data_IF_793856997298
#
_entry.id   IF_793856997298
#
_cell.length_a   1.000
_cell.length_b   1.000
_cell.length_c   1.000
_cell.angle_alpha   90.00
_cell.angle_beta   90.00
_cell.angle_gamma   90.00
#
_symmetry.space_group_name_H-M   'P 1'
#
loop_
_entity.id
_entity.type
_entity.pdbx_description
1 polymer ?
#
# COMPACT_ATOMS: atom_id res chain seq x y z
N UNK A 1 -23.71 61.51 20.25
CA UNK A 1 -23.37 60.88 21.24
C UNK A 1 -22.82 59.04 21.13
N UNK A 2 -21.80 58.92 21.08
CA UNK A 2 -20.95 58.93 21.93
C UNK A 2 -21.02 58.90 23.14
N UNK A 3 -20.14 56.61 23.71
CA UNK A 3 -19.61 56.52 24.48
C UNK A 3 -19.97 55.24 24.97
N UNK A 4 -19.09 54.27 24.44
CA UNK A 4 -18.49 53.46 25.55
C UNK A 4 -18.56 53.14 26.34
N UNK A 5 -17.47 51.95 27.08
CA UNK A 5 -16.86 50.69 27.13
C UNK A 5 -16.92 49.65 28.07
N UNK A 6 -16.71 48.64 27.16
CA UNK A 6 -15.95 47.55 28.58
C UNK A 6 -14.90 46.23 28.17
N UNK A 7 -14.00 46.61 28.00
CA UNK A 7 -13.04 45.13 27.46
C UNK A 7 -12.89 44.16 28.88
N UNK A 8 -12.97 43.20 28.47
CA UNK A 8 -12.52 42.69 30.10
C UNK A 8 -11.81 40.55 28.94
N UNK A 9 -10.91 40.45 28.71
CA UNK A 9 -10.11 39.25 29.45
C UNK A 9 -10.59 38.09 28.37
N UNK A 10 -9.88 37.88 27.29
CA UNK A 10 -10.27 36.76 26.77
C UNK A 10 -8.71 35.86 27.34
N UNK A 11 -8.88 35.10 28.17
CA UNK A 11 -7.92 33.70 28.93
C UNK A 11 -7.70 32.69 27.64
N UNK A 12 -6.87 32.70 27.49
CA UNK A 12 -6.18 31.81 26.49
C UNK A 12 -6.10 30.38 27.59
N UNK A 13 -6.60 29.61 27.45
CA UNK A 13 -6.90 28.34 27.33
C UNK A 13 -5.85 27.52 26.47
N UNK A 14 -4.81 26.99 26.90
CA UNK A 14 -4.26 26.00 26.05
C UNK A 14 -4.61 24.75 25.60
N UNK A 15 -4.75 24.40 24.10
CA UNK A 15 -5.04 23.28 23.47
C UNK A 15 -4.00 22.22 24.20
N UNK A 16 -4.92 21.62 25.42
CA UNK A 16 -4.88 20.55 26.09
C UNK A 16 -4.90 19.35 24.72
N UNK A 17 -3.91 18.60 24.50
CA UNK A 17 -4.34 17.21 23.41
C UNK A 17 -5.61 16.33 24.05
N UNK A 18 -6.35 16.61 22.32
CA UNK A 18 -7.50 15.93 22.24
C UNK A 18 -7.04 14.33 22.34
N UNK A 19 -6.75 13.33 23.51
CA UNK A 19 -7.18 12.19 23.83
C UNK A 19 -8.26 11.84 22.71
N UNK A 20 -8.26 10.44 21.41
CA UNK A 20 -9.15 10.50 20.87
C UNK A 20 -10.35 9.11 21.91
N UNK A 21 -11.51 10.41 22.19
CA UNK A 21 -12.63 9.63 22.96
C UNK A 21 -12.72 8.36 22.26
N UNK A 22 -12.75 6.69 22.59
CA UNK A 22 -13.09 6.08 22.10
C UNK A 22 -12.44 4.80 21.30
N UNK A 23 -10.77 5.26 21.39
CA UNK A 23 -10.06 4.14 21.20
C UNK A 23 -9.42 2.80 22.32
N UNK A 24 -9.50 2.19 22.19
CA UNK A 24 -8.57 0.81 22.75
C UNK A 24 -7.47 1.37 23.91
N UNK A 25 -7.20 1.49 24.76
CA UNK A 25 -6.44 1.84 25.76
C UNK A 25 -5.78 0.41 27.09
N UNK A 26 -4.73 0.65 27.01
CA UNK A 26 -4.25 -0.35 28.03
C UNK A 26 -4.87 0.33 29.41
N UNK A 27 -5.06 -0.88 30.36
CA UNK A 27 -5.52 -0.48 31.84
C UNK A 27 -4.04 -0.41 32.91
N UNK A 28 -3.51 0.25 33.20
CA UNK A 28 -2.54 0.64 34.39
C UNK A 28 -2.50 -0.01 35.87
N UNK A 29 -3.70 0.11 35.99
CA UNK A 29 -3.98 -0.52 37.55
C UNK A 29 -4.40 -2.05 36.76
N UNK A 30 -4.67 -3.12 37.15
CA UNK A 30 -5.27 -4.42 37.08
C UNK A 30 -5.59 -4.59 38.50
N UNK A 31 -5.72 -3.78 39.27
CA UNK A 31 -6.03 -4.14 40.59
C UNK A 31 -7.34 -3.66 41.38
N UNK A 32 -7.81 -2.80 40.50
CA UNK A 32 -8.59 -1.64 40.46
C UNK A 32 -9.96 -2.20 40.76
N UNK A 33 -10.75 -1.86 41.61
CA UNK A 33 -12.21 -2.72 41.55
C UNK A 33 -12.88 -3.03 40.66
N UNK A 34 -13.26 -1.99 39.77
CA UNK A 34 -13.80 -2.06 39.10
C UNK A 34 -13.26 -3.39 37.77
N UNK A 35 -12.22 -2.89 37.51
CA UNK A 35 -11.68 -4.41 36.74
C UNK A 35 -11.60 -5.45 37.10
N UNK A 36 -11.02 -5.97 38.57
CA UNK A 36 -11.76 -6.77 38.99
C UNK A 36 -12.96 -7.30 39.38
N UNK A 37 -13.75 -6.20 39.74
CA UNK A 37 -15.01 -6.36 39.18
C UNK A 37 -16.05 -7.25 37.64
N UNK A 38 -15.19 -6.76 37.10
CA UNK A 38 -16.06 -7.14 35.63
C UNK A 38 -14.60 -8.79 35.16
N UNK A 39 -13.76 -9.10 36.12
CA UNK A 39 -13.10 -10.00 35.43
C UNK A 39 -13.52 -11.33 36.98
N UNK A 40 -14.38 -11.19 37.57
CA UNK A 40 -14.40 -11.91 39.09
C UNK A 40 -16.33 -12.06 38.00
N UNK A 41 -17.12 -10.88 37.64
CA UNK A 41 -18.51 -11.39 36.59
C UNK A 41 -17.92 -12.04 35.89
N UNK A 42 -17.04 -12.10 35.07
CA UNK A 42 -16.81 -12.59 33.72
C UNK A 42 -16.46 -14.41 33.96
N UNK A 43 -16.14 -14.55 35.29
CA UNK A 43 -15.78 -15.96 36.02
C UNK A 43 -16.62 -16.57 36.10
N UNK A 44 -17.74 -16.09 37.08
CA UNK A 44 -19.16 -16.39 38.04
C UNK A 44 -19.90 -16.26 36.60
N UNK A 45 -20.01 -15.69 36.05
CA UNK A 45 -20.70 -16.36 34.29
C UNK A 45 -20.41 -17.20 33.55
N UNK A 46 -18.98 -17.76 33.30
CA UNK A 46 -18.69 -19.35 32.76
C UNK A 46 -18.73 -20.16 33.47
N UNK A 47 -18.99 -20.22 35.10
CA UNK A 47 -19.24 -21.01 36.00
C UNK A 47 -21.15 -21.06 35.97
N UNK A 48 -21.96 -20.69 35.95
CA UNK A 48 -23.12 -20.35 35.57
C UNK A 48 -23.55 -21.01 33.88
N UNK A 49 -22.79 -21.23 33.46
CA UNK A 49 -23.37 -21.40 32.02
C UNK A 49 -22.52 -22.74 31.63
N UNK A 50 -21.64 -22.99 32.19
CA UNK A 50 -20.89 -24.73 32.09
C UNK A 50 -21.70 -25.82 33.11
N UNK A 51 -21.42 -27.28 32.45
CA UNK A 51 -21.73 -27.87 32.99
C UNK A 51 -21.54 -28.74 33.71
N UNK A 52 -19.94 -28.44 34.35
CA UNK A 52 -19.37 -29.32 34.95
C UNK A 52 -19.66 -28.36 36.28
N UNK A 53 -19.28 -29.33 37.27
CA UNK A 53 -19.19 -28.81 39.12
C UNK A 53 -18.07 -28.38 39.56
N UNK A 54 -17.18 -28.25 38.32
CA UNK A 54 -15.81 -27.23 38.83
C UNK A 54 -15.60 -25.94 38.62
N UNK A 55 -16.14 -25.50 40.21
CA UNK A 55 -15.42 -23.74 40.57
C UNK A 55 -14.80 -23.49 39.51
N UNK A 56 -14.49 -21.90 38.71
CA UNK A 56 -13.23 -21.53 38.39
C UNK A 56 -12.91 -20.05 39.33
N UNK A 57 -11.66 -20.39 39.94
CA UNK A 57 -11.08 -19.57 41.38
C UNK A 57 -9.97 -18.52 40.35
N UNK A 58 -10.74 -17.44 40.62
CA UNK A 58 -10.10 -16.28 40.04
C UNK A 58 -8.15 -16.31 41.37
N UNK A 59 -7.32 -15.69 40.13
CA UNK A 59 -6.14 -15.61 40.45
C UNK A 59 -5.79 -14.46 40.27
N UNK A 60 -5.67 -14.05 39.51
CA UNK A 60 -5.44 -12.81 38.94
C UNK A 60 -5.36 -12.45 37.44
N UNK A 61 -5.21 -10.58 37.02
CA UNK A 61 -5.52 -10.23 35.90
C UNK A 61 -3.95 -10.18 35.64
N UNK A 62 -3.65 -10.82 34.19
CA UNK A 62 -2.44 -11.07 33.38
C UNK A 62 -2.36 -9.28 32.46
N UNK A 63 -3.89 -9.02 31.74
CA UNK A 63 -3.45 -8.40 30.69
C UNK A 63 -4.65 -7.75 31.40
N UNK A 64 -4.73 -5.90 30.68
CA UNK A 64 -6.19 -5.85 30.72
C UNK A 64 -6.28 -4.34 29.30
N UNK A 65 -7.32 -4.12 28.45
CA UNK A 65 -7.24 -3.17 27.93
C UNK A 65 -8.75 -2.74 28.26
N UNK A 66 -9.02 -1.28 28.03
CA UNK A 66 -10.40 -0.95 28.23
C UNK A 66 -10.72 0.04 26.84
N UNK A 67 -11.90 0.06 26.24
CA UNK A 67 -12.37 1.10 25.12
C UNK A 67 -13.71 1.50 26.21
N UNK A 68 -13.87 3.22 25.60
CA UNK A 68 -14.78 3.87 25.94
C UNK A 68 -15.84 3.57 24.86
N UNK A 69 -17.01 3.34 24.92
CA UNK A 69 -18.46 3.15 24.03
C UNK A 69 -19.43 3.90 24.95
N UNK A 70 -21.00 3.13 24.64
CA UNK A 70 -21.96 3.10 25.16
C UNK A 70 -21.91 2.48 26.61
N UNK A 71 -21.03 2.88 27.45
CA UNK A 71 -20.11 2.10 28.24
C UNK A 71 -18.38 1.54 28.34
N UNK A 72 -18.61 0.98 29.16
CA UNK A 72 -16.90 0.40 29.16
C UNK A 72 -16.71 -0.67 28.96
N UNK A 73 -16.14 -1.47 27.97
CA UNK A 73 -15.82 -2.88 27.05
C UNK A 73 -14.53 -2.97 27.40
N UNK A 74 -14.08 -4.17 28.55
CA UNK A 74 -13.15 -4.66 29.03
C UNK A 74 -12.54 -5.75 28.55
N UNK A 75 -11.02 -5.93 27.58
CA UNK A 75 -10.42 -6.89 27.04
C UNK A 75 -9.98 -7.52 28.63
N UNK A 76 -9.70 -8.59 28.94
CA UNK A 76 -9.19 -8.92 30.05
C UNK A 76 -8.55 -10.35 29.87
N UNK A 77 -7.00 -10.82 30.11
CA UNK A 77 -6.72 -11.81 30.45
C UNK A 77 -6.85 -12.33 31.50
N UNK A 78 -7.38 -13.17 32.29
CA UNK A 78 -7.68 -13.48 33.65
C UNK A 78 -6.43 -14.98 33.67
N UNK A 79 -5.74 -15.08 34.29
CA UNK A 79 -5.02 -16.08 35.39
C UNK A 79 -6.22 -16.67 35.82
N UNK A 80 -6.59 -18.24 35.99
CA UNK A 80 -7.52 -18.84 36.98
C UNK A 80 -7.34 -20.12 37.38
N UNK A 81 -7.92 -20.79 37.87
CA UNK A 81 -7.67 -22.30 38.58
C UNK A 81 -8.86 -22.99 38.08
N UNK A 82 -8.96 -24.11 37.28
CA UNK A 82 -10.00 -24.97 37.71
C UNK A 82 -9.94 -25.87 38.54
N UNK A 83 -10.78 -25.49 40.36
CA UNK A 83 -10.95 -26.11 41.11
C UNK A 83 -11.42 -27.45 40.82
N UNK A 84 -11.67 -29.11 41.98
CA UNK A 84 -12.13 -29.82 42.19
C UNK A 84 -13.55 -29.43 43.13
N UNK A 85 -13.58 -28.51 43.60
CA UNK A 85 -14.77 -27.75 44.13
C UNK A 85 -16.05 -27.88 43.61
N UNK A 86 -16.92 -28.38 44.29
CA UNK A 86 -18.28 -28.00 43.88
C UNK A 86 -18.51 -26.59 43.68
N UNK A 87 -19.24 -26.33 42.58
CA UNK A 87 -19.84 -24.91 42.71
C UNK A 87 -20.68 -24.26 43.42
N UNK A 88 -21.23 -25.24 44.35
CA UNK A 88 -22.21 -25.18 45.74
C UNK A 88 -21.19 -24.07 46.69
N UNK A 89 -20.05 -24.19 46.67
CA UNK A 89 -19.20 -23.75 48.03
C UNK A 89 -19.34 -22.44 47.35
N UNK A 90 -18.71 -21.29 48.50
CA UNK A 90 -18.97 -20.34 49.09
C UNK A 90 -17.22 -19.50 48.52
N UNK A 91 -16.92 -20.54 49.56
CA UNK A 91 -14.95 -20.30 49.56
C UNK A 91 -14.45 -21.77 48.90
N UNK A 92 -13.56 -21.45 47.96
CA UNK A 92 -12.85 -22.52 47.33
C UNK A 92 -11.21 -22.12 47.11
N UNK A 93 -10.33 -22.89 47.34
CA UNK A 93 -9.01 -22.70 47.39
C UNK A 93 -8.42 -23.96 46.54
N UNK A 94 -7.57 -23.37 45.18
CA UNK A 94 -7.20 -24.22 44.16
C UNK A 94 -5.83 -25.32 45.11
N UNK A 95 -6.39 -26.49 44.52
CA UNK A 95 -4.87 -27.87 45.34
C UNK A 95 -3.88 -27.39 44.34
N UNK A 96 -2.90 -28.53 44.69
CA UNK A 96 -1.82 -28.43 44.37
C UNK A 96 -2.03 -29.45 42.87
N UNK A 97 -2.68 -29.30 42.76
CA UNK A 97 -2.86 -30.79 41.42
C UNK A 97 -4.04 -29.94 40.43
N UNK A 98 -4.24 -28.77 40.50
CA UNK A 98 -5.23 -28.00 39.84
C UNK A 98 -4.87 -27.56 38.72
N UNK A 99 -5.36 -27.62 38.01
CA UNK A 99 -4.85 -26.88 36.16
C UNK A 99 -5.06 -25.59 36.41
N UNK A 100 -4.20 -24.57 36.12
CA UNK A 100 -4.54 -23.23 35.86
C UNK A 100 -5.10 -23.08 33.94
N UNK A 101 -5.44 -22.09 34.18
CA UNK A 101 -5.81 -21.70 32.80
C UNK A 101 -6.04 -20.22 32.32
N UNK A 102 -5.87 -19.65 31.29
CA UNK A 102 -5.74 -18.25 31.01
C UNK A 102 -7.32 -17.88 30.52
N UNK A 103 -8.12 -17.20 30.67
CA UNK A 103 -9.48 -16.78 29.64
C UNK A 103 -9.40 -15.47 29.40
N UNK A 104 -9.35 -15.38 28.21
CA UNK A 104 -9.90 -14.07 27.31
C UNK A 104 -11.21 -13.98 27.61
N UNK A 105 -11.18 -12.91 28.44
CA UNK A 105 -12.66 -12.33 28.20
C UNK A 105 -12.74 -10.64 27.72
N UNK A 106 -14.27 -10.39 27.16
CA UNK A 106 -14.46 -9.48 26.69
C UNK A 106 -15.98 -9.07 27.46
N UNK A 107 -16.10 -8.30 28.59
CA UNK A 107 -17.06 -7.66 29.18
C UNK A 107 -17.45 -6.33 28.99
N UNK A 108 -18.79 -5.87 28.88
CA UNK A 108 -19.22 -4.63 28.51
C UNK A 108 -19.59 -4.28 29.96
N UNK A 109 -19.37 -2.94 30.25
CA UNK A 109 -20.28 -2.32 31.97
C UNK A 109 -21.21 -1.48 31.37
N UNK A 110 -22.42 -1.59 31.97
CA UNK A 110 -23.11 -0.73 31.53
C UNK A 110 -23.94 -0.13 32.75
N UNK A 111 -23.85 0.94 33.57
CA UNK A 111 -24.19 0.76 34.94
C UNK A 111 -25.67 1.73 35.23
N UNK A 112 -26.07 2.11 33.64
CA UNK A 112 -27.76 2.49 33.57
C UNK A 112 -28.41 1.63 32.94
N UNK A 113 -28.26 0.28 32.99
CA UNK A 113 -29.14 -0.84 32.16
C UNK A 113 -29.59 -1.70 33.13
N UNK A 114 -30.60 -2.46 33.12
CA UNK A 114 -30.79 -3.75 34.05
C UNK A 114 -29.77 -4.37 34.15
N UNK A 115 -29.19 -5.25 33.34
CA UNK A 115 -28.01 -5.87 33.29
C UNK A 115 -27.15 -4.94 33.72
N UNK A 116 -26.37 -4.95 34.48
CA UNK A 116 -25.37 -3.65 34.71
C UNK A 116 -24.16 -4.31 33.96
N UNK A 117 -23.74 -5.45 33.97
CA UNK A 117 -22.55 -5.91 33.06
C UNK A 117 -23.30 -6.91 32.10
N UNK A 118 -22.57 -7.37 30.90
CA UNK A 118 -22.38 -8.71 30.04
C UNK A 118 -21.49 -9.37 29.32
N UNK A 119 -20.80 -10.39 29.86
CA UNK A 119 -20.10 -10.84 28.82
C UNK A 119 -20.60 -11.11 27.53
N UNK A 120 -19.76 -10.48 26.67
CA UNK A 120 -19.92 -11.01 25.00
C UNK A 120 -19.22 -12.04 24.19
N UNK A 121 -17.77 -12.30 24.74
CA UNK A 121 -16.79 -13.06 24.09
C UNK A 121 -16.02 -13.84 25.36
N UNK A 122 -15.72 -14.70 25.24
CA UNK A 122 -14.81 -16.15 26.20
C UNK A 122 -13.97 -16.59 25.68
N UNK A 123 -12.82 -17.12 25.84
CA UNK A 123 -11.74 -18.26 25.24
C UNK A 123 -11.05 -18.51 26.50
N UNK A 124 -10.56 -19.65 26.81
CA UNK A 124 -10.01 -20.36 28.17
C UNK A 124 -8.76 -21.18 27.35
N UNK A 125 -7.50 -20.98 27.93
CA UNK A 125 -6.54 -22.39 27.06
C UNK A 125 -5.78 -22.63 28.64
N UNK A 126 -5.48 -23.78 28.81
CA UNK A 126 -4.36 -24.30 29.50
C UNK A 126 -3.28 -23.27 29.90
N UNK A 127 -2.69 -23.12 31.13
CA UNK A 127 -1.75 -22.04 31.04
C UNK A 127 -0.11 -22.16 30.59
N UNK A 128 0.38 -23.57 30.35
CA UNK A 128 1.62 -24.18 29.73
C UNK A 128 1.40 -24.17 28.16
N UNK A 129 0.14 -24.22 27.48
CA UNK A 129 -0.52 -24.00 26.33
C UNK A 129 -0.25 -22.53 25.60
N UNK A 130 -0.50 -21.63 26.67
CA UNK A 130 -0.31 -20.15 26.70
C UNK A 130 1.17 -19.46 26.94
N UNK A 131 1.99 -20.19 27.48
CA UNK A 131 3.40 -20.03 27.82
C UNK A 131 4.35 -20.55 26.64
N UNK A 132 4.14 -21.39 26.03
CA UNK A 132 4.31 -22.01 24.91
C UNK A 132 3.82 -20.98 23.64
N UNK A 133 3.06 -20.60 23.84
CA UNK A 133 2.72 -19.15 22.55
C UNK A 133 3.09 -18.01 22.87
N UNK A 134 3.02 -17.58 23.91
CA UNK A 134 4.20 -16.22 24.23
C UNK A 134 5.79 -16.65 24.24
N UNK A 135 5.99 -17.79 24.03
CA UNK A 135 7.51 -17.79 23.80
C UNK A 135 8.02 -17.71 22.25
N UNK A 136 6.71 -18.34 21.66
CA UNK A 136 6.70 -18.57 19.98
C UNK A 136 6.65 -16.92 19.86
N UNK A 137 5.70 -16.42 20.05
CA UNK A 137 5.71 -14.38 19.91
C UNK A 137 6.47 -13.97 20.05
N UNK A 138 7.10 -13.82 21.32
CA UNK A 138 8.52 -13.33 21.48
C UNK A 138 9.77 -13.57 20.71
N UNK A 139 9.83 -14.88 20.17
CA UNK A 139 10.94 -15.69 19.29
C UNK A 139 10.38 -15.00 17.47
N UNK A 140 9.57 -15.09 17.27
CA UNK A 140 8.64 -14.26 15.94
C UNK A 140 9.08 -12.99 16.01
N UNK A 141 9.02 -11.90 17.10
CA UNK A 141 9.11 -10.53 17.35
C UNK A 141 10.88 -10.40 17.39
N UNK A 142 11.52 -11.31 18.19
CA UNK A 142 13.19 -11.07 17.81
C UNK A 142 13.50 -11.36 16.61
N UNK A 143 12.89 -12.24 15.20
CA UNK A 143 12.86 -12.77 13.92
C UNK A 143 12.75 -11.42 13.52
N UNK A 144 11.14 -10.76 13.47
CA UNK A 144 11.28 -9.83 13.00
C UNK A 144 11.64 -8.12 12.99
N UNK A 145 12.55 -8.01 14.34
CA UNK A 145 13.26 -6.70 14.90
C UNK A 145 14.49 -7.00 14.02
N UNK A 146 15.14 -7.62 13.79
CA UNK A 146 16.10 -8.65 13.09
C UNK A 146 16.09 -7.74 11.80
N UNK A 147 15.21 -8.87 10.88
CA UNK A 147 14.81 -8.48 9.61
C UNK A 147 14.58 -6.76 9.58
N UNK A 148 13.92 -5.66 10.10
CA UNK A 148 13.64 -4.60 9.98
C UNK A 148 14.99 -4.15 10.35
N UNK A 149 15.83 -4.33 11.60
CA UNK A 149 17.34 -3.67 10.90
C UNK A 149 18.16 -3.73 9.59
N UNK A 150 17.72 -5.20 9.28
CA UNK A 150 18.32 -5.40 8.02
C UNK A 150 17.98 -4.60 7.29
N UNK A 151 16.53 -4.24 7.23
CA UNK A 151 16.27 -3.68 5.96
C UNK A 151 16.41 -1.82 6.49
N UNK A 152 16.43 -1.86 7.40
CA UNK A 152 17.13 -0.24 7.80
C UNK A 152 18.31 0.09 6.90
N UNK A 153 19.68 -0.83 7.21
CA UNK A 153 20.82 -0.73 6.48
C UNK A 153 20.31 -0.96 5.20
N UNK A 154 19.69 -2.31 4.37
CA UNK A 154 19.99 -1.96 2.95
C UNK A 154 19.46 -0.42 2.61
N UNK A 155 18.52 -0.11 2.87
CA UNK A 155 17.84 0.84 2.32
C UNK A 155 18.17 2.11 3.07
N UNK A 156 18.96 2.41 4.12
CA UNK A 156 19.63 3.67 4.21
C UNK A 156 18.34 4.40 5.03
N UNK A 157 17.74 3.90 5.92
CA UNK A 157 17.02 4.03 6.32
C UNK A 157 17.56 5.43 7.65
N UNK A 158 16.85 6.51 8.20
CA UNK A 158 17.39 7.05 8.88
C UNK A 158 16.22 7.75 9.58
N UNK A 159 15.93 7.72 10.99
CA UNK A 159 14.41 8.74 11.46
C UNK A 159 14.90 9.04 12.33
N UNK A 160 13.84 10.53 12.73
CA UNK A 160 14.28 11.73 13.19
C UNK A 160 13.99 11.57 15.06
N UNK A 161 13.23 10.52 15.33
CA UNK A 161 13.29 9.61 16.67
C UNK A 161 13.33 8.59 16.76
N UNK A 162 13.10 8.03 17.59
CA UNK A 162 13.01 6.46 18.51
C UNK A 162 11.71 6.06 18.43
N UNK A 163 10.77 7.43 18.48
CA UNK A 163 8.92 7.21 18.21
C UNK A 163 9.04 7.08 16.80
N UNK A 164 9.09 7.89 15.99
CA UNK A 164 9.37 7.24 15.05
C UNK A 164 9.62 6.32 13.58
N UNK A 165 10.65 6.18 14.65
CA UNK A 165 11.75 4.56 14.22
C UNK A 165 10.21 3.13 14.40
N UNK A 166 10.25 2.97 16.34
CA UNK A 166 8.76 2.80 16.66
C UNK A 166 7.66 2.43 15.52
N UNK A 167 6.96 3.69 15.32
CA UNK A 167 6.01 3.68 14.22
C UNK A 167 6.25 2.89 13.05
N UNK A 168 7.34 2.60 12.31
CA UNK A 168 8.01 2.10 11.42
C UNK A 168 8.10 1.08 11.33
N UNK A 169 8.11 0.49 12.56
CA UNK A 169 8.33 -0.89 13.06
C UNK A 169 7.07 -1.51 12.73
N UNK A 170 6.41 -0.94 13.67
CA UNK A 170 4.99 -1.11 13.38
C UNK A 170 4.13 -1.18 11.59
N UNK A 171 4.52 -0.64 11.17
CA UNK A 171 3.72 -0.21 9.69
C UNK A 171 4.93 -1.37 9.11
N UNK A 172 6.01 -1.37 9.54
CA UNK A 172 6.53 -2.56 8.53
C UNK A 172 6.28 -3.78 9.01
N UNK A 173 5.91 -4.36 10.07
CA UNK A 173 5.26 -5.46 10.58
C UNK A 173 3.96 -5.76 9.60
N UNK A 174 3.11 -4.72 9.95
CA UNK A 174 1.72 -4.92 9.28
C UNK A 174 2.22 -5.58 7.62
N UNK A 175 2.91 -5.02 7.23
CA UNK A 175 3.46 -4.59 5.77
C UNK A 175 4.28 -6.03 5.59
N UNK A 176 4.54 -6.72 6.37
CA UNK A 176 4.79 -7.95 6.56
C UNK A 176 3.80 -9.28 6.31
N UNK A 177 2.49 -8.70 6.86
CA UNK A 177 1.51 -9.72 6.59
C UNK A 177 0.80 -9.53 5.21
N UNK A 178 0.68 -8.28 4.78
CA UNK A 178 0.72 -8.38 3.65
C UNK A 178 1.25 -8.79 2.35
N UNK A 179 2.90 -8.91 2.64
CA UNK A 179 3.57 -9.44 1.79
C UNK A 179 3.61 -11.13 1.83
N UNK A 180 3.37 -11.90 3.12
CA UNK A 180 2.98 -12.91 2.94
C UNK A 180 1.72 -13.38 2.30
N UNK A 181 0.19 -12.48 3.09
CA UNK A 181 -0.84 -13.13 1.69
C UNK A 181 -0.81 -12.68 0.02
N UNK A 182 0.24 -11.84 -0.01
CA UNK A 182 0.39 -12.06 -1.41
C UNK A 182 1.20 -13.00 -2.01
N UNK A 183 1.89 -13.30 -1.25
CA UNK A 183 3.13 -14.73 -1.54
C UNK A 183 1.89 -15.78 -1.68
N UNK A 184 1.26 -15.97 -0.87
CA UNK A 184 0.53 -16.94 -0.64
C UNK A 184 -0.97 -17.09 -1.41
N UNK A 185 -1.65 -15.86 -2.22
CA UNK A 185 -1.73 -15.89 -3.18
C UNK A 185 -1.51 -15.74 -4.78
N UNK A 186 -0.59 -15.52 -4.97
CA UNK A 186 0.34 -16.08 -6.28
C UNK A 186 0.17 -16.63 -7.00
N UNK A 187 -0.50 -16.63 -8.29
CA UNK A 187 -0.92 -16.98 -9.37
C UNK A 187 0.63 -17.29 -10.34
N UNK A 188 1.68 -16.89 -10.60
CA UNK A 188 2.56 -16.40 -11.09
C UNK A 188 3.26 -16.76 -10.85
N UNK A 189 4.94 -16.61 -10.74
CA UNK A 189 6.28 -16.59 -10.01
C UNK A 189 6.81 -15.51 -9.38
N UNK A 190 5.94 -14.38 -9.19
CA UNK A 190 6.39 -13.27 -8.23
C UNK A 190 7.05 -13.44 -6.61
N UNK A 191 8.09 -13.03 -6.40
CA UNK A 191 8.26 -12.75 -5.31
C UNK A 191 8.07 -11.11 -4.73
N UNK A 192 7.29 -11.24 -3.62
CA UNK A 192 6.85 -10.48 -2.87
C UNK A 192 8.28 -9.92 -1.83
N UNK A 193 8.25 -9.32 -1.28
CA UNK A 193 9.43 -8.45 -0.48
C UNK A 193 9.90 -7.27 0.70
N UNK A 194 11.05 -6.90 1.13
CA UNK A 194 11.32 -5.34 1.20
C UNK A 194 11.83 -5.04 0.20
N UNK A 195 10.99 -3.91 -0.25
CA UNK A 195 11.23 -2.66 -0.99
C UNK A 195 11.91 -1.62 0.06
N UNK A 196 11.92 -0.57 -0.30
CA UNK A 196 12.54 0.45 0.51
C UNK A 196 11.33 1.06 0.68
N UNK A 197 9.62 1.01 0.64
CA UNK A 197 8.39 1.37 0.67
C UNK A 197 7.62 0.12 1.47
N UNK A 198 8.29 -0.93 2.39
CA UNK A 198 7.93 -1.62 3.47
C UNK A 198 7.92 -1.21 4.49
N UNK A 199 7.75 0.18 4.90
CA UNK A 199 7.87 0.54 5.80
C UNK A 199 6.58 2.22 6.10
N UNK A 200 6.07 2.16 4.91
CA UNK A 200 5.18 3.51 4.30
C UNK A 200 3.63 2.51 4.67
N UNK A 201 2.48 3.17 5.08
CA UNK A 201 1.32 3.30 5.20
C UNK A 201 1.16 2.82 3.39
N UNK A 202 -0.18 2.63 3.43
CA UNK A 202 -0.99 2.60 1.97
C UNK A 202 -1.15 4.15 1.67
N UNK A 203 -1.60 5.13 2.72
CA UNK A 203 -1.52 6.17 2.31
C UNK A 203 -0.17 7.09 1.77
N UNK A 204 0.52 6.70 2.94
CA UNK A 204 2.10 7.38 2.32
C UNK A 204 2.63 6.99 0.65
N UNK A 205 2.43 5.47 0.81
CA UNK A 205 2.54 5.00 -0.46
C UNK A 205 1.77 5.40 -1.69
N UNK A 206 0.35 5.72 -1.37
CA UNK A 206 -0.23 6.98 -2.52
C UNK A 206 0.35 7.96 -2.88
N UNK A 207 1.29 8.53 -2.33
CA UNK A 207 2.09 9.70 -2.70
C UNK A 207 3.31 9.00 -3.90
N UNK A 208 3.75 8.23 -3.68
CA UNK A 208 4.57 7.90 -4.77
C UNK A 208 3.56 7.59 -6.38
N UNK A 209 2.44 7.66 -6.51
CA UNK A 209 1.55 7.20 -7.63
C UNK A 209 0.81 8.45 -7.95
N UNK A 210 0.24 8.91 -9.43
CA UNK A 210 0.38 10.01 -9.66
C UNK A 210 -0.84 9.95 -10.52
N UNK A 211 -1.51 8.97 -11.23
CA UNK A 211 -2.24 8.70 -12.04
C UNK A 211 -3.83 9.08 -11.35
N UNK A 212 -4.30 9.80 -11.45
CA UNK A 212 -5.41 10.38 -10.96
C UNK A 212 -6.34 10.27 -11.92
N UNK A 213 -7.45 9.17 -12.10
CA UNK A 213 -8.78 8.91 -12.57
C UNK A 213 -9.57 10.38 -12.44
N UNK A 214 -9.66 10.91 -11.47
CA UNK A 214 -10.45 12.29 -10.90
C UNK A 214 -10.27 13.65 -12.01
N UNK A 215 -9.35 13.43 -12.74
CA UNK A 215 -9.30 15.06 -13.65
C UNK A 215 -9.88 14.70 -14.93
N UNK A 216 -10.68 15.42 -16.02
CA UNK A 216 -11.55 15.36 -16.95
C UNK A 216 -10.24 15.10 -17.71
N UNK A 217 -10.73 13.96 -18.54
CA UNK A 217 -10.41 13.43 -19.50
C UNK A 217 -10.24 14.01 -21.00
N UNK A 218 -9.84 14.04 -21.74
CA UNK A 218 -9.63 14.46 -23.08
C UNK A 218 -10.06 13.52 -24.26
N UNK A 219 -11.00 12.75 -23.68
CA UNK A 219 -11.31 11.57 -24.57
C UNK A 219 -11.97 12.15 -26.24
N UNK A 220 -12.48 12.81 -26.20
CA UNK A 220 -12.79 13.44 -27.78
C UNK A 220 -11.42 13.51 -28.66
N UNK A 221 -10.35 13.70 -28.01
CA UNK A 221 -9.11 14.08 -28.86
C UNK A 221 -8.67 12.62 -29.06
N UNK A 222 -8.44 11.95 -28.45
CA UNK A 222 -8.03 10.52 -28.36
C UNK A 222 -8.26 10.02 -30.32
N UNK A 223 -7.77 9.85 -31.34
CA UNK A 223 -8.44 8.98 -31.92
C UNK A 223 -7.51 6.99 -31.75
N UNK A 224 -8.38 6.59 -32.52
CA UNK A 224 -8.04 5.35 -32.46
C UNK A 224 -6.72 4.63 -32.98
N UNK A 225 -5.66 3.95 -32.38
CA UNK A 225 -5.08 3.15 -33.44
C UNK A 225 -5.59 2.27 -34.67
N UNK A 226 -5.15 2.71 -35.51
CA UNK A 226 -4.99 1.11 -36.51
C UNK A 226 -4.03 -0.04 -36.26
N UNK A 227 -4.42 -1.06 -35.96
CA UNK A 227 -3.67 -1.89 -35.09
C UNK A 227 -3.28 -2.73 -36.56
N UNK A 228 -1.44 -3.30 -36.22
CA UNK A 228 -1.40 -4.20 -37.54
C UNK A 228 -1.93 -5.60 -37.58
N UNK A 229 -2.12 -5.58 -38.81
CA UNK A 229 -2.77 -6.87 -39.43
C UNK A 229 -1.57 -7.97 -39.15
N UNK A 230 -0.59 -8.00 -38.45
CA UNK A 230 0.48 -8.85 -38.65
C UNK A 230 0.59 -9.72 -37.24
N UNK A 231 0.95 -10.66 -36.93
CA UNK A 231 0.87 -11.05 -35.34
C UNK A 231 2.16 -11.01 -35.06
N UNK A 232 2.05 -10.53 -33.82
CA UNK A 232 3.00 -10.29 -32.46
C UNK A 232 4.05 -11.43 -32.71
N UNK A 233 5.36 -10.94 -32.71
CA UNK A 233 6.60 -11.91 -32.36
C UNK A 233 5.90 -12.43 -31.13
N UNK A 234 6.59 -13.89 -30.58
CA UNK A 234 6.29 -14.74 -29.38
C UNK A 234 7.02 -13.87 -28.56
N UNK A 235 8.19 -13.33 -28.39
CA UNK A 235 8.93 -12.33 -27.07
C UNK A 235 9.05 -10.90 -28.20
N UNK A 236 9.23 -9.91 -27.74
CA UNK A 236 9.79 -8.78 -28.08
C UNK A 236 10.56 -7.65 -26.52
N UNK A 237 11.12 -7.18 -27.15
CA UNK A 237 11.80 -6.53 -26.02
C UNK A 237 12.63 -4.89 -26.89
N UNK A 238 12.07 -3.68 -26.44
CA UNK A 238 12.76 -2.45 -26.88
C UNK A 238 13.75 -2.42 -26.19
N UNK A 239 14.04 -2.88 -24.93
CA UNK A 239 15.44 -2.46 -24.54
C UNK A 239 16.53 -2.88 -25.05
N UNK A 240 16.62 -4.29 -25.98
CA UNK A 240 17.65 -5.05 -27.28
C UNK A 240 17.61 -3.90 -28.23
N UNK A 241 16.96 -2.61 -28.04
CA UNK A 241 16.40 -1.86 -29.76
C UNK A 241 16.68 -0.28 -29.51
N UNK A 242 17.63 0.04 -28.52
CA UNK A 242 17.42 1.33 -27.95
C UNK A 242 16.37 2.36 -27.96
N UNK A 243 15.47 1.63 -28.02
CA UNK A 243 14.10 2.27 -27.95
C UNK A 243 13.79 2.64 -26.33
N UNK A 244 14.58 2.71 -25.31
CA UNK A 244 14.16 2.64 -23.80
C UNK A 244 15.56 3.05 -23.01
N UNK A 245 15.18 4.22 -22.28
CA UNK A 245 16.08 5.36 -21.89
C UNK A 245 16.34 4.45 -20.32
N UNK A 246 17.73 4.88 -19.47
CA UNK A 246 17.50 4.52 -18.45
C UNK A 246 16.52 4.65 -17.29
N UNK A 247 16.30 3.88 -16.50
CA UNK A 247 15.26 3.64 -15.33
C UNK A 247 15.29 5.07 -14.41
N UNK A 248 14.33 6.31 -14.72
CA UNK A 248 14.54 7.14 -13.74
C UNK A 248 13.71 6.89 -12.64
N UNK A 249 13.60 8.09 -11.49
CA UNK A 249 13.15 8.13 -10.17
C UNK A 249 12.53 9.22 -9.63
N UNK A 250 11.04 9.46 -9.88
CA UNK A 250 10.12 10.46 -9.73
C UNK A 250 10.05 10.79 -8.15
N UNK A 251 11.02 9.91 -6.96
CA UNK A 251 10.78 10.38 -5.57
C UNK A 251 9.42 10.38 -4.95
N UNK A 252 9.13 11.29 -3.98
CA UNK A 252 8.03 11.24 -3.42
C UNK A 252 7.16 12.37 -4.28
N UNK A 253 7.02 13.15 -5.39
CA UNK A 253 6.03 13.62 -6.26
C UNK A 253 5.34 12.66 -7.47
N UNK A 254 3.84 12.79 -7.27
CA UNK A 254 3.05 11.99 -8.00
C UNK A 254 3.05 12.23 -9.12
N UNK A 255 4.15 11.73 -9.81
CA UNK A 255 4.55 12.12 -11.09
C UNK A 255 4.81 11.35 -12.73
N UNK A 256 4.00 9.76 -11.96
CA UNK A 256 4.27 9.08 -12.99
C UNK A 256 3.86 9.02 -14.25
N UNK A 257 2.68 9.71 -14.08
CA UNK A 257 1.65 10.41 -15.63
C UNK A 257 2.86 10.78 -16.69
N UNK A 258 3.68 11.60 -15.91
CA UNK A 258 4.55 12.60 -16.84
C UNK A 258 6.12 11.21 -17.39
N UNK A 259 6.33 10.43 -16.84
CA UNK A 259 7.37 9.86 -17.22
C UNK A 259 6.85 8.88 -17.83
N UNK A 260 5.51 8.00 -17.62
CA UNK A 260 4.68 6.94 -18.50
C UNK A 260 5.04 7.48 -20.06
N UNK A 261 4.38 9.00 -20.35
CA UNK A 261 4.41 9.69 -21.07
C UNK A 261 5.91 10.16 -22.18
N UNK A 262 6.59 10.53 -21.21
CA UNK A 262 8.03 10.59 -21.93
C UNK A 262 9.02 9.63 -22.10
N UNK A 263 8.45 8.43 -21.33
CA UNK A 263 9.14 7.37 -21.80
C UNK A 263 8.37 6.78 -23.16
N UNK A 264 7.44 6.67 -23.45
CA UNK A 264 6.25 6.78 -24.39
C UNK A 264 7.31 7.67 -26.01
N UNK A 265 7.27 8.93 -25.49
CA UNK A 265 8.07 9.72 -26.52
C UNK A 265 9.26 9.52 -26.70
N UNK A 266 10.36 9.08 -25.76
CA UNK A 266 11.32 8.65 -25.99
C UNK A 266 11.53 7.87 -26.69
N UNK A 267 10.79 6.31 -26.52
CA UNK A 267 11.08 5.57 -27.28
C UNK A 267 10.55 5.64 -29.31
N UNK A 268 9.11 6.24 -29.13
CA UNK A 268 8.61 6.37 -30.65
C UNK A 268 9.70 7.47 -31.41
N UNK A 269 10.67 8.56 -30.69
CA UNK A 269 11.60 9.21 -31.10
C UNK A 269 12.28 8.23 -31.90
N UNK A 270 13.06 8.07 -30.92
CA UNK A 270 13.98 6.86 -31.36
C UNK A 270 13.89 6.17 -32.32
N UNK A 271 12.69 5.23 -32.28
CA UNK A 271 12.25 4.16 -33.47
C UNK A 271 12.07 5.44 -34.84
N UNK A 272 11.88 6.45 -34.65
CA UNK A 272 11.41 7.54 -35.94
C UNK A 272 13.02 8.12 -36.49
N UNK A 273 13.68 8.70 -35.46
CA UNK A 273 14.32 9.06 -36.10
C UNK A 273 15.97 8.67 -36.00
N UNK A 274 16.14 7.32 -35.29
CA UNK A 274 17.30 6.74 -35.16
C UNK A 274 18.23 7.04 -33.75
N UNK A 275 17.30 7.97 -33.21
CA UNK A 275 18.50 8.69 -31.75
C UNK A 275 17.40 8.43 -30.43
N UNK A 276 18.26 8.05 -29.61
CA UNK A 276 17.60 7.65 -28.05
C UNK A 276 17.97 9.05 -27.29
N UNK A 277 16.93 10.16 -26.91
CA UNK A 277 16.66 11.76 -26.26
C UNK A 277 16.03 11.13 -24.88
N UNK A 278 16.46 11.38 -24.04
CA UNK A 278 15.76 11.67 -22.53
C UNK A 278 14.83 12.90 -22.62
N UNK A 279 13.63 12.97 -22.73
CA UNK A 279 13.07 14.49 -22.28
C UNK A 279 12.33 14.40 -20.68
N UNK A 280 12.04 15.91 -21.00
CA UNK A 280 11.76 16.16 -19.41
C UNK A 280 10.77 15.82 -19.01
N UNK A 281 10.35 15.40 -17.89
CA UNK A 281 9.24 15.29 -16.91
C UNK A 281 8.98 16.58 -16.30
N UNK A 282 10.21 17.81 -16.00
CA UNK A 282 10.02 18.79 -15.12
C UNK A 282 9.02 19.69 -16.00
N UNK A 283 8.99 19.72 -17.08
CA UNK A 283 8.33 20.39 -17.88
C UNK A 283 7.12 20.36 -18.04
N UNK A 284 6.75 19.12 -17.93
CA UNK A 284 5.31 18.86 -18.05
C UNK A 284 4.87 19.43 -16.79
N UNK A 285 5.21 18.82 -15.66
CA UNK A 285 5.27 19.52 -13.95
C UNK A 285 5.11 20.95 -14.15
N UNK A 286 5.34 21.51 -14.88
CA UNK A 286 5.54 23.12 -14.28
C UNK A 286 4.99 23.72 -15.41
N UNK A 287 4.64 23.35 -17.01
CA UNK A 287 3.86 23.86 -17.50
C UNK A 287 2.66 23.24 -18.37
N UNK A 288 2.45 22.25 -17.82
CA UNK A 288 0.95 21.58 -17.74
C UNK A 288 0.61 22.50 -17.06
N UNK A 289 -1.21 22.21 -18.04
CA UNK A 289 -2.05 23.58 -17.00
C UNK A 289 -3.55 22.63 -16.72
N UNK A 290 -3.65 21.31 -17.26
CA UNK A 290 -4.82 20.52 -17.32
C UNK A 290 -4.27 19.43 -16.13
N UNK A 291 -3.02 18.70 -15.74
CA UNK A 291 -2.76 18.34 -14.68
C UNK A 291 -2.15 18.88 -13.76
N UNK A 292 -2.24 18.08 -12.31
CA UNK A 292 -1.67 19.07 -11.15
C UNK A 292 -0.07 18.46 -10.34
N UNK A 293 0.92 18.14 -11.44
CA UNK A 293 1.77 18.40 -11.23
C UNK A 293 2.30 16.91 -10.07
N UNK A 294 2.57 17.68 -9.07
CA UNK A 294 3.15 16.39 -8.24
C UNK A 294 2.08 15.96 -7.84
N UNK A 295 1.14 16.18 -7.67
CA UNK A 295 -0.78 16.19 -7.07
C UNK A 295 -1.61 14.87 -8.35
N UNK A 296 -0.61 14.43 -9.56
CA UNK A 296 -1.06 13.79 -10.42
C UNK A 296 -1.89 14.35 -11.56
N UNK A 297 -2.33 13.36 -12.80
CA UNK A 297 -2.30 14.10 -13.64
C UNK A 297 -2.22 12.30 -14.80
N UNK A 298 -2.81 12.54 -16.46
CA UNK A 298 -3.40 11.73 -16.98
C UNK A 298 -2.03 11.54 -18.08
N UNK A 299 -2.39 10.16 -19.18
CA UNK A 299 -1.47 10.78 -20.10
C UNK A 299 -1.91 11.28 -21.36
N UNK A 300 -2.99 11.50 -21.24
CA UNK A 300 -4.09 11.96 -22.46
C UNK A 300 -3.81 13.54 -22.26
N UNK A 301 -3.84 13.86 -20.76
CA UNK A 301 -3.50 15.22 -21.10
C UNK A 301 -1.79 15.92 -20.83
N UNK A 302 -1.30 15.15 -20.86
CA UNK A 302 -0.13 15.27 -20.87
C UNK A 302 -0.01 15.48 -22.18
N UNK A 303 -0.13 14.62 -23.11
CA UNK A 303 0.42 14.69 -24.56
C UNK A 303 -0.16 15.64 -25.19
N UNK A 304 -1.38 16.24 -24.46
CA UNK A 304 -2.19 17.61 -25.29
C UNK A 304 -1.31 18.86 -24.89
N UNK A 305 -0.95 18.76 -23.46
CA UNK A 305 0.02 19.61 -22.98
C UNK A 305 1.24 20.04 -23.86
N UNK A 306 1.57 18.41 -24.31
CA UNK A 306 2.98 18.94 -25.10
C UNK A 306 2.66 19.00 -26.30
N UNK A 307 1.53 18.27 -27.35
CA UNK A 307 0.86 19.18 -28.46
C UNK A 307 0.95 20.79 -28.17
N UNK A 308 0.57 21.26 -26.95
CA UNK A 308 -0.11 22.61 -26.80
C UNK A 308 1.59 23.63 -26.73
N UNK A 309 2.33 23.19 -26.37
CA UNK A 309 3.56 23.35 -25.80
C UNK A 309 4.67 23.91 -26.95
N UNK A 310 4.15 22.95 -27.96
CA UNK A 310 4.70 22.70 -29.29
C UNK A 310 6.09 22.23 -29.15
N UNK A 311 6.43 21.43 -28.34
CA UNK A 311 7.19 20.01 -28.12
C UNK A 311 7.93 19.98 -26.26
N UNK A 312 8.74 19.15 -26.33
CA UNK A 312 9.80 18.97 -25.34
C UNK A 312 11.06 19.34 -25.16
N UNK A 313 11.75 19.72 -24.32
CA UNK A 313 13.13 20.03 -24.11
C UNK A 313 14.02 18.20 -23.71
N UNK A 314 15.04 18.29 -23.53
CA UNK A 314 15.63 16.71 -22.92
C UNK A 314 15.57 17.49 -21.65
N UNK A 315 16.09 15.95 -20.98
CA UNK A 315 16.25 16.09 -19.90
C UNK A 315 17.64 16.86 -19.30
N UNK A 316 18.59 16.89 -20.07
CA UNK A 316 19.61 17.82 -19.57
C UNK A 316 19.24 19.08 -19.72
N UNK A 317 18.78 19.71 -20.47
CA UNK A 317 18.23 21.26 -20.85
C UNK A 317 17.19 21.66 -19.85
N UNK A 318 15.88 20.79 -19.23
CA UNK A 318 15.26 21.11 -18.08
C UNK A 318 14.94 20.07 -16.92
N UNK A 319 16.06 19.86 -16.49
CA UNK A 319 16.03 18.88 -15.47
C UNK A 319 15.27 18.40 -14.28
N UNK A 320 14.43 16.90 -14.09
CA UNK A 320 13.85 16.59 -13.28
C UNK A 320 14.45 16.97 -11.63
N UNK A 321 13.08 17.98 -10.83
CA UNK A 321 13.59 18.19 -9.32
C UNK A 321 12.45 17.67 -8.43
N UNK A 322 11.33 17.07 -9.15
CA UNK A 322 10.43 15.99 -8.08
C UNK A 322 9.58 17.12 -7.26
N UNK A 323 9.48 18.52 -7.83
CA UNK A 323 8.57 19.52 -7.37
C UNK A 323 7.62 19.95 -8.11
N UNK A 324 6.63 19.76 -8.28
CA UNK A 324 5.60 21.00 -8.72
C UNK A 324 5.42 22.42 -8.23
N UNK A 325 4.32 23.09 -9.25
CA UNK A 325 4.28 24.40 -8.97
C UNK A 325 5.51 25.45 -9.13
N UNK A 326 6.46 25.21 -9.66
CA UNK A 326 7.66 26.14 -10.15
C UNK A 326 7.01 26.89 -11.19
N UNK A 327 7.66 28.35 -11.34
CA UNK A 327 7.43 29.25 -12.33
C UNK A 327 7.67 27.74 -14.04
N UNK A 328 6.96 27.32 -14.60
CA UNK A 328 7.18 27.28 -16.27
C UNK A 328 7.98 27.96 -16.53
N UNK A 329 9.06 27.75 -17.30
CA UNK A 329 10.84 28.14 -18.20
C UNK A 329 10.89 27.95 -19.23
N UNK A 330 9.98 27.58 -19.26
CA UNK A 330 10.07 26.69 -21.60
C UNK A 330 11.05 27.54 -22.02
N UNK A 331 12.27 27.37 -22.81
CA UNK A 331 12.93 27.10 -24.21
C UNK A 331 12.16 27.28 -25.05
N UNK A 332 11.78 27.56 -26.03
CA UNK A 332 11.36 27.24 -27.27
C UNK A 332 12.06 26.78 -28.09
N UNK A 333 13.57 27.41 -27.81
CA UNK A 333 14.24 27.00 -28.85
C UNK A 333 15.00 26.20 -28.97
N UNK A 334 14.80 25.25 -27.59
CA UNK A 334 15.52 23.80 -27.05
C UNK A 334 14.43 22.75 -27.30
N UNK A 335 13.52 22.73 -28.02
CA UNK A 335 12.42 21.84 -27.60
C UNK A 335 12.69 21.17 -28.73
N UNK A 336 12.83 20.07 -28.53
CA UNK A 336 13.33 18.89 -29.83
C UNK A 336 12.15 17.70 -30.39
N UNK A 337 11.11 17.42 -29.48
CA UNK A 337 10.28 16.02 -29.80
C UNK A 337 9.00 17.24 -30.09
N UNK A 338 8.20 16.89 -30.57
CA UNK A 338 6.84 17.47 -31.32
C UNK A 338 6.08 16.48 -31.42
N UNK A 339 4.95 16.57 -30.78
CA UNK A 339 3.94 15.73 -31.21
C UNK A 339 3.19 16.09 -32.28
N UNK A 340 2.61 14.98 -33.51
CA UNK A 340 1.64 14.92 -34.54
C UNK A 340 0.19 14.76 -34.13
N UNK A 341 0.62 13.31 -32.75
CA UNK A 341 -0.81 12.82 -32.84
C UNK A 341 -0.91 12.15 -31.36
N UNK A 342 -1.76 11.61 -31.06
CA UNK A 342 -1.59 10.51 -29.70
C UNK A 342 -2.78 9.96 -29.55
N UNK A 343 -2.80 8.59 -29.56
CA UNK A 343 -3.62 7.50 -30.23
C UNK A 343 -4.25 6.83 -29.01
N UNK A 344 -5.51 6.45 -28.63
CA UNK A 344 -5.97 5.49 -28.08
C UNK A 344 -5.58 3.99 -28.32
N UNK A 345 -4.98 2.72 -28.13
CA UNK A 345 -4.49 1.92 -28.31
C UNK A 345 -5.98 0.93 -27.95
N UNK A 346 -6.39 -0.86 -28.63
CA UNK A 346 -7.40 -1.54 -27.83
C UNK A 346 -6.62 -2.14 -27.23
N UNK A 347 -7.93 -2.41 -26.19
CA UNK A 347 -7.78 -3.25 -25.03
C UNK A 347 -7.36 -4.50 -24.85
N UNK A 348 -7.52 -5.03 -26.23
CA UNK A 348 -7.03 -6.59 -26.50
C UNK A 348 -5.80 -6.61 -26.50
N UNK A 349 -4.86 -7.32 -25.03
CA UNK A 349 -3.63 -7.83 -25.44
C UNK A 349 -3.06 -8.11 -26.54
N UNK A 350 -3.41 -8.61 -27.34
CA UNK A 350 -2.88 -9.28 -28.49
C UNK A 350 -2.59 -7.81 -28.84
N UNK A 351 -3.72 -7.25 -29.98
CA UNK A 351 -3.37 -6.02 -30.41
C UNK A 351 -2.59 -5.13 -29.60
N UNK A 352 -2.51 -4.72 -28.54
CA UNK A 352 -1.01 -4.25 -27.55
C UNK A 352 0.13 -4.99 -28.19
N UNK A 353 0.24 -6.16 -28.18
CA UNK A 353 1.49 -6.63 -28.59
C UNK A 353 1.92 -6.17 -30.28
N UNK A 354 0.92 -6.12 -30.84
CA UNK A 354 0.80 -6.13 -32.49
C UNK A 354 1.42 -4.90 -32.94
N UNK A 355 0.80 -3.55 -31.79
CA UNK A 355 0.74 -2.53 -32.21
C UNK A 355 2.25 -2.30 -31.21
N UNK A 356 2.93 -2.81 -30.08
CA UNK A 356 3.65 -2.50 -29.55
C UNK A 356 5.34 -2.73 -29.88
N UNK A 357 5.40 -4.27 -30.98
CA UNK A 357 6.45 -4.70 -31.74
C UNK A 357 6.69 -4.22 -33.18
N UNK A 358 5.39 -3.49 -33.60
CA UNK A 358 5.96 -2.81 -34.85
C UNK A 358 5.85 -0.93 -34.65
N UNK A 359 5.68 -0.55 -33.16
CA UNK A 359 5.30 0.89 -33.13
C UNK A 359 5.98 1.61 -32.15
N UNK A 360 6.63 0.62 -31.00
CA UNK A 360 7.60 1.50 -30.36
C UNK A 360 6.65 0.76 -28.53
N UNK A 361 7.22 1.06 -27.59
CA UNK A 361 6.86 1.13 -26.04
C UNK A 361 5.41 2.11 -25.79
N UNK A 362 4.41 1.12 -25.35
CA UNK A 362 3.43 2.24 -24.88
C UNK A 362 3.29 3.00 -23.34
N UNK A 363 2.77 3.75 -23.38
CA UNK A 363 2.40 4.25 -21.83
C UNK A 363 0.81 3.58 -21.48
N UNK A 364 1.12 3.47 -19.78
CA UNK A 364 -0.19 2.27 -19.43
C UNK A 364 -1.05 2.86 -17.98
N UNK A 365 -2.12 2.87 -18.08
CA UNK A 365 -2.29 3.11 -16.23
C UNK A 365 -2.15 1.45 -15.85
N UNK A 366 -1.71 1.17 -14.71
CA UNK A 366 -1.76 0.01 -13.87
C UNK A 366 -2.51 0.88 -11.99
N UNK A 367 -3.36 -0.71 -11.26
CA UNK A 367 -3.38 -0.23 -9.96
C UNK A 367 -1.63 -0.68 -9.72
N UNK A 368 -1.16 -0.20 -8.95
CA UNK A 368 -0.33 -0.44 -8.70
C UNK A 368 0.10 -0.81 -6.83
N UNK A 369 -0.64 -1.02 -6.32
CA UNK A 369 -1.39 -1.63 -4.96
C UNK A 369 0.13 -3.18 -4.73
N UNK A 370 -0.14 -3.80 -5.61
CA UNK A 370 0.78 -4.52 -5.35
C UNK A 370 2.08 -4.37 -5.47
N UNK A 371 2.32 -3.76 -6.17
CA UNK A 371 3.93 -3.04 -6.66
C UNK A 371 4.39 -2.35 -5.42
N UNK A 372 4.00 -2.26 -4.31
CA UNK A 372 4.98 -2.05 -3.35
C UNK A 372 5.89 -2.71 -2.97
N UNK A 373 5.51 -4.02 -2.68
CA UNK A 373 6.15 -5.17 -2.54
C UNK A 373 7.00 -5.74 -3.28
N UNK A 374 6.81 -5.92 -4.57
CA UNK A 374 7.53 -6.47 -5.98
C UNK A 374 8.94 -6.31 -6.00
N UNK A 375 9.25 -7.54 -6.03
CA UNK A 375 10.58 -7.56 -5.91
C UNK A 375 11.29 -8.34 -7.41
N UNK A 376 10.63 -9.84 -7.81
CA UNK A 376 10.66 -10.40 -9.41
C UNK A 376 9.57 -11.06 -9.52
N UNK A 377 10.14 -11.71 -10.80
CA UNK A 377 9.38 -12.81 -11.05
C UNK A 377 7.95 -12.43 -11.81
N UNK A 378 7.33 -13.20 -12.49
CA UNK A 378 5.53 -12.67 -13.22
C UNK A 378 4.65 -12.51 -11.93
N UNK A 379 4.45 -11.64 -12.03
CA UNK A 379 3.56 -10.88 -11.13
C UNK A 379 2.02 -11.48 -11.60
N UNK A 380 1.37 -12.24 -10.78
CA UNK A 380 0.09 -12.21 -11.13
C UNK A 380 -1.35 -12.43 -9.72
N UNK A 381 -1.09 -11.24 -9.38
CA UNK A 381 -2.00 -11.78 -8.10
C UNK A 381 -3.89 -11.55 -8.13
N UNK A 382 -4.49 -11.81 -7.42
CA UNK A 382 -6.07 -11.66 -7.29
C UNK A 382 -6.31 -10.56 -7.31
N UNK A 383 -7.60 -10.13 -8.57
CA UNK A 383 -8.23 -9.28 -8.59
C UNK A 383 -8.43 -8.03 -7.24
N UNK A 384 -8.96 -9.29 -6.33
CA UNK A 384 -8.77 -8.02 -5.13
C UNK A 384 -7.89 -7.43 -4.46
N UNK A 385 -6.49 -7.84 -4.52
CA UNK A 385 -5.30 -6.70 -4.54
C UNK A 385 -4.86 -5.49 -5.53
N UNK A 386 -5.17 -5.96 -6.58
CA UNK A 386 -5.09 -4.71 -7.39
C UNK A 386 -6.16 -4.54 -8.13
N UNK A 387 -7.49 -4.22 -7.65
CA UNK A 387 -8.95 -3.76 -8.83
C UNK A 387 -8.26 -3.01 -10.20
N UNK A 388 -8.45 -4.18 -11.25
CA UNK A 388 -8.53 -3.47 -12.45
C UNK A 388 -9.05 -2.28 -13.04
N UNK A 389 -10.28 -1.49 -11.93
CA UNK A 389 -11.14 -0.58 -12.05
C UNK A 389 -10.27 1.04 -11.81
N UNK A 390 -9.01 0.69 -10.93
CA UNK A 390 -9.26 1.63 -9.89
C UNK A 390 -7.39 1.78 -10.42
N UNK A 391 -7.08 2.36 -10.71
CA UNK A 391 -5.94 2.73 -11.99
C UNK A 391 -5.12 4.21 -11.21
N UNK A 392 -4.05 3.95 -10.92
CA UNK A 392 -3.28 4.65 -9.65
C UNK A 392 -2.13 5.13 -10.20
N UNK A 393 -1.77 4.44 -11.02
CA UNK A 393 0.29 4.76 -11.40
C UNK A 393 0.01 4.66 -12.66
N UNK A 394 0.82 5.37 -13.33
CA UNK A 394 1.59 5.17 -15.09
C UNK A 394 2.68 4.88 -15.19
N UNK A 395 2.78 4.12 -16.00
CA UNK A 395 3.93 3.28 -16.27
C UNK A 395 4.17 2.85 -17.61
N UNK A 396 5.16 2.47 -18.54
CA UNK A 396 5.98 1.96 -19.48
C UNK A 396 5.43 0.74 -20.19
N UNK A 397 5.02 -0.15 -21.32
CA UNK A 397 4.97 -0.95 -21.65
C UNK A 397 6.18 -1.28 -22.44
N UNK A 398 7.30 -1.98 -22.20
CA UNK A 398 7.90 -1.73 -23.20
C UNK A 398 8.97 -3.22 -24.34
N UNK A 399 7.99 -4.54 -23.69
CA UNK A 399 8.32 -5.60 -24.34
C UNK A 399 7.54 -6.61 -23.34
N UNK A 400 7.34 -7.84 -24.06
CA UNK A 400 6.37 -9.34 -23.12
C UNK A 400 7.50 -10.22 -23.67
N UNK A 401 6.98 -11.37 -23.14
CA UNK A 401 7.85 -12.47 -23.31
C UNK A 401 6.96 -13.61 -22.83
N UNK A 402 7.48 -15.10 -22.53
CA UNK A 402 7.07 -15.68 -21.99
C UNK A 402 8.04 -16.55 -20.88
N UNK A 403 7.28 -17.09 -19.51
CA UNK A 403 8.49 -18.03 -18.80
C UNK A 403 7.54 -19.00 -18.22
N UNK A 404 8.47 -20.36 -18.52
CA UNK A 404 8.08 -21.44 -18.02
C UNK A 404 8.17 -21.81 -16.87
N UNK A 405 6.86 -21.93 -16.07
CA UNK A 405 7.59 -22.31 -14.32
C UNK A 405 7.82 -23.73 -14.44
N UNK A 406 8.76 -23.97 -13.16
CA UNK A 406 9.75 -24.74 -13.20
C UNK A 406 9.07 -26.09 -12.47
N UNK A 407 7.75 -26.03 -11.72
CA UNK A 407 7.26 -26.79 -10.96
C UNK A 407 6.19 -27.69 -12.40
N UNK A 408 5.55 -27.16 -12.76
CA UNK A 408 4.03 -27.22 -14.01
C UNK A 408 4.80 -27.27 -15.36
N UNK A 409 5.84 -26.49 -15.53
CA UNK A 409 5.87 -26.39 -16.97
C UNK A 409 4.77 -25.55 -17.54
N UNK A 410 4.02 -24.72 -17.10
CA UNK A 410 2.96 -23.63 -17.49
C UNK A 410 4.11 -22.79 -18.31
N UNK A 411 3.06 -22.58 -19.23
CA UNK A 411 3.76 -21.15 -19.91
C UNK A 411 2.81 -20.08 -19.57
N UNK A 412 4.34 -19.50 -18.82
CA UNK A 412 3.12 -17.73 -18.47
C UNK A 412 3.36 -17.00 -19.54
N UNK A 413 3.00 -16.15 -20.30
CA UNK A 413 2.68 -14.65 -21.14
C UNK A 413 3.04 -13.36 -19.82
N UNK A 414 3.98 -12.49 -19.77
CA UNK A 414 4.28 -11.61 -19.26
C UNK A 414 4.46 -10.31 -20.44
N UNK A 415 3.93 -9.51 -19.75
CA UNK A 415 4.51 -7.40 -20.08
C UNK A 415 5.83 -7.26 -19.71
N UNK A 416 6.96 -7.05 -20.04
CA UNK A 416 8.07 -5.63 -19.57
C UNK A 416 7.97 -4.58 -19.04
N UNK A 417 7.17 -3.93 -17.99
CA UNK A 417 6.91 -2.85 -17.70
C UNK A 417 8.33 -1.64 -16.96
N UNK A 418 8.63 -0.59 -17.44
CA UNK A 418 9.53 0.03 -16.75
C UNK A 418 8.59 0.82 -16.04
N UNK A 419 9.10 1.01 -14.58
CA UNK A 419 8.65 2.06 -13.73
C UNK A 419 9.65 3.35 -13.30
N UNK A 420 9.16 3.88 -12.63
CA UNK A 420 9.66 5.69 -12.20
C UNK A 420 10.09 5.34 -11.14
N UNK A 421 10.64 4.35 -10.23
CA UNK A 421 10.70 4.32 -8.69
C UNK A 421 12.49 4.17 -8.69
N UNK A 422 13.12 4.22 -9.83
CA UNK A 422 14.29 4.00 -9.85
C UNK A 422 14.71 2.63 -9.42
N UNK A 423 16.19 2.73 -10.05
CA UNK A 423 17.02 0.97 -10.17
C UNK A 423 16.83 0.07 -9.16
N UNK A 424 16.51 0.72 -8.18
CA UNK A 424 16.57 -0.18 -6.79
C UNK A 424 15.16 -0.93 -6.37
N UNK A 425 14.49 -1.13 -6.89
CA UNK A 425 12.98 -1.32 -6.93
C UNK A 425 12.79 -2.54 -8.56
N UNK A 426 12.56 -2.99 -7.99
CA UNK A 426 11.81 -4.22 -8.27
C UNK A 426 13.26 -5.27 -9.27
N UNK A 427 13.21 -5.19 -10.84
CA UNK A 427 13.94 -6.17 -11.39
C UNK A 427 14.61 -4.82 -12.07
N UNK A 428 15.52 -4.27 -11.31
CA UNK A 428 16.39 -3.10 -11.63
C UNK A 428 15.42 -2.04 -11.93
N UNK A 429 14.31 -1.52 -11.97
CA UNK A 429 13.52 -0.70 -12.38
C UNK A 429 12.57 -1.16 -12.70
N UNK A 430 12.01 -2.82 -13.33
CA UNK A 430 11.28 -3.16 -14.57
C UNK A 430 10.20 -4.51 -13.46
N UNK A 431 9.11 -4.26 -13.96
CA UNK A 431 7.96 -4.90 -13.47
C UNK A 431 7.69 -6.13 -14.49
N UNK A 432 7.34 -7.43 -14.19
CA UNK A 432 7.07 -8.21 -15.16
C UNK A 432 5.65 -8.74 -14.71
N UNK A 433 4.51 -8.73 -15.40
CA UNK A 433 3.04 -8.50 -14.93
C UNK A 433 2.42 -9.30 -16.07
N UNK A 434 1.58 -10.31 -15.39
CA UNK A 434 1.04 -11.60 -16.23
C UNK A 434 0.42 -10.98 -17.49
N UNK A 435 -0.03 -11.05 -18.36
CA UNK A 435 -0.37 -10.77 -19.69
C UNK A 435 -1.31 -12.08 -20.47
N UNK A 436 -2.99 -11.69 -20.22
CA UNK A 436 -3.70 -12.34 -21.47
C UNK A 436 -5.07 -12.51 -20.36
N UNK A 437 -5.15 -11.56 -18.97
CA UNK A 437 -6.61 -10.91 -18.11
C UNK A 437 -6.63 -9.87 -18.27
N UNK A 438 -6.01 -8.82 -18.63
CA UNK A 438 -5.60 -7.31 -17.92
C UNK A 438 -5.42 -7.57 -16.61
N UNK A 439 -4.39 -8.28 -15.95
CA UNK A 439 -4.09 -8.33 -14.76
C UNK A 439 -4.07 -6.48 -14.31
N UNK A 440 -4.45 -5.97 -12.83
CA UNK A 440 -4.46 -5.36 -12.27
C UNK A 440 -5.12 -3.78 -13.33
N UNK A 441 -5.68 -4.52 -14.69
CA UNK A 441 -6.28 -2.88 -15.45
C UNK A 441 -5.11 -2.98 -16.39
N UNK A 442 -3.64 -3.45 -16.53
CA UNK A 442 -2.65 -2.52 -17.56
C UNK A 442 -3.14 -2.65 -18.71
N UNK A 443 -3.86 -3.11 -19.37
CA UNK A 443 -4.58 -2.89 -20.87
C UNK A 443 -6.16 -1.82 -20.87
N UNK A 444 -6.42 -1.53 -19.71
CA UNK A 444 -7.67 -0.43 -19.70
C UNK A 444 -7.10 0.76 -20.64
N UNK A 445 -5.97 1.80 -20.13
CA UNK A 445 -5.69 2.66 -20.40
C UNK A 445 -4.38 2.43 -21.17
N UNK A 446 -4.30 2.51 -22.50
CA UNK A 446 -3.06 2.26 -23.39
C UNK A 446 -3.36 3.19 -24.39
N UNK A 447 -1.99 4.20 -24.04
CA UNK A 447 -1.89 4.88 -25.13
C UNK A 447 -0.20 5.06 -25.57
N UNK A 448 -0.21 5.85 -26.85
CA UNK A 448 1.28 5.92 -27.61
C UNK A 448 0.69 7.63 -28.38
N UNK A 449 2.13 8.43 -28.32
CA UNK A 449 1.98 9.12 -29.44
C UNK A 449 2.58 8.76 -30.95
N UNK A 450 2.70 9.95 -31.41
CA UNK A 450 3.36 9.88 -32.95
C UNK A 450 3.89 11.26 -33.41
N UNK A 451 4.81 11.09 -32.87
CA UNK A 451 6.01 12.46 -33.42
C UNK A 451 6.26 12.63 -34.60
N UNK A 452 6.85 14.18 -34.88
CA UNK A 452 6.60 15.02 -36.19
C UNK A 452 7.88 14.04 -36.68
#
# INVERSE_FOLDING_TARGET
MKCAIFLGFILAFAYGQHRITGGISSIEDLEDETVVGAANFALSTLDAYDDDDNKRVFSKIIKGRKQVVAGILYYLDISMFMSSCSESFTECTPGPEDRQFICSVKVISQPWMEEKMKLIDSHCVPADKEVKNSRNEKKEEKKLARRFKKFLAEHKKLYSSRREMQRRFEIYRQNQNIIKELQENEQGTAVYGDTFFADLTQEEFQYHKGLNMSYKRQETLLKKAVIPKQSAPEEFDWRNKSAVTPVKNQGSCGSCWAFSVTGNLEGVYSIKHGELLSFSEQELLDCDKLDGGCNGGLPENAYKAIEDLGGLETEDDYPYKGRGGQKCSIDSSEQIVKIKDFLEISQNEEEIAQWLAENGPVSVGINANVMQFYRRGVSHPKKFFCNPKNLDHGVLIVGYGTEITPVKQKVLPYWIVKNSWGTRWGEQGYYRVYRGDGTCGINTMVTSAVVE
#
